data_IF_028008415918
#
_entry.id   IF_028008415918
#
_cell.length_a   1.000
_cell.length_b   1.000
_cell.length_c   1.000
_cell.angle_alpha   90.00
_cell.angle_beta   90.00
_cell.angle_gamma   90.00
#
_symmetry.space_group_name_H-M   'P 1'
#
loop_
_entity.id
_entity.type
_entity.pdbx_description
1 polymer ?
#
# COMPACT_ATOMS: atom_id res chain seq x y z
N UNK A 1 -10.02 7.03 -4.92
CA UNK A 1 -9.67 7.39 -4.34
C UNK A 1 -9.45 9.01 -4.17
N UNK A 2 -9.79 9.93 -5.54
CA UNK A 2 -9.74 11.37 -5.97
C UNK A 2 -10.77 11.88 -5.47
N UNK A 3 -11.67 11.12 -5.91
CA UNK A 3 -13.43 11.39 -5.73
C UNK A 3 -13.24 11.46 -4.19
N UNK A 4 -13.14 10.98 -3.14
CA UNK A 4 -13.20 11.27 -1.34
C UNK A 4 -11.95 12.28 -1.44
N UNK A 5 -11.18 12.73 -1.80
CA UNK A 5 -10.56 14.37 -1.47
C UNK A 5 -11.36 14.98 -1.92
N UNK A 6 -11.56 14.68 -3.03
CA UNK A 6 -13.00 16.67 -3.80
C UNK A 6 -13.94 16.38 -2.33
N UNK A 7 -14.66 15.55 -1.88
CA UNK A 7 -15.72 15.57 -1.60
C UNK A 7 -15.13 15.89 0.10
N UNK A 8 -13.73 16.13 0.53
CA UNK A 8 -13.58 16.33 2.17
C UNK A 8 -12.92 17.75 1.88
N UNK A 9 -12.30 18.16 0.93
CA UNK A 9 -12.01 19.35 0.07
C UNK A 9 -13.03 20.17 0.01
N UNK A 10 -14.19 20.02 -0.21
CA UNK A 10 -15.83 20.62 -0.63
C UNK A 10 -16.14 20.91 0.65
N UNK A 11 -16.15 19.81 1.88
CA UNK A 11 -16.64 19.87 2.57
C UNK A 11 -15.82 20.92 4.00
N UNK A 12 -14.50 20.32 3.66
CA UNK A 12 -13.94 21.70 4.23
C UNK A 12 -13.53 22.78 3.90
N UNK A 13 -14.23 23.31 2.82
CA UNK A 13 -14.46 24.20 2.52
C UNK A 13 -15.78 25.33 2.96
N UNK A 14 -16.54 24.16 3.58
CA UNK A 14 -18.05 24.81 3.94
C UNK A 14 -17.58 24.91 5.32
N UNK A 15 -16.83 24.37 6.34
CA UNK A 15 -16.74 24.27 7.53
C UNK A 15 -15.54 23.25 7.72
N UNK A 16 -14.90 24.24 8.34
CA UNK A 16 -13.58 23.98 8.98
C UNK A 16 -13.03 22.97 10.27
N UNK A 17 -14.32 23.21 10.53
CA UNK A 17 -14.35 22.94 12.29
C UNK A 17 -14.45 22.01 12.39
N UNK A 18 -15.75 20.95 11.65
CA UNK A 18 -16.50 19.88 11.55
C UNK A 18 -15.40 18.86 11.79
N UNK A 19 -15.88 18.41 12.88
CA UNK A 19 -15.18 17.06 13.77
C UNK A 19 -15.18 15.46 12.55
N UNK A 20 -16.36 15.93 12.16
CA UNK A 20 -16.69 14.47 11.00
C UNK A 20 -15.58 14.81 10.07
N UNK A 21 -15.14 15.93 9.23
CA UNK A 21 -14.08 16.15 8.01
C UNK A 21 -12.56 15.71 9.08
N UNK A 22 -12.46 16.06 10.19
CA UNK A 22 -11.17 15.76 10.81
C UNK A 22 -10.90 13.62 10.88
N UNK A 23 -12.19 13.14 11.16
CA UNK A 23 -12.34 11.78 11.36
C UNK A 23 -11.92 11.18 10.10
N UNK A 24 -12.64 11.59 8.94
CA UNK A 24 -12.74 11.10 8.05
C UNK A 24 -11.32 11.58 7.17
N UNK A 25 -10.96 12.40 7.62
CA UNK A 25 -9.56 12.66 6.94
C UNK A 25 -8.03 11.59 7.85
N UNK A 26 -8.43 12.12 9.11
CA UNK A 26 -7.32 11.22 10.05
C UNK A 26 -7.64 8.95 9.51
N UNK A 27 -9.19 8.53 8.87
CA UNK A 27 -9.37 7.49 8.64
C UNK A 27 -8.70 6.96 7.08
N UNK A 28 -8.71 8.40 6.74
CA UNK A 28 -8.57 7.94 5.09
C UNK A 28 -6.77 7.71 5.11
N UNK A 29 -6.04 8.81 6.09
CA UNK A 29 -4.46 8.48 6.09
C UNK A 29 -4.29 7.47 6.47
N UNK A 30 -5.13 6.94 7.56
CA UNK A 30 -4.68 5.80 8.43
C UNK A 30 -4.90 4.69 7.48
N UNK A 31 -5.47 4.04 6.48
CA UNK A 31 -5.98 3.08 5.73
C UNK A 31 -5.08 3.53 4.51
N UNK A 32 -4.76 3.91 4.22
CA UNK A 32 -3.40 4.88 2.97
C UNK A 32 -2.23 3.95 3.57
N UNK A 33 -2.19 4.34 4.64
CA UNK A 33 -0.40 4.23 5.30
C UNK A 33 -0.86 2.80 5.06
N UNK A 34 -1.60 2.19 5.95
CA UNK A 34 -1.83 0.31 6.17
C UNK A 34 -1.82 -0.10 4.65
N UNK A 35 -2.66 0.55 3.71
CA UNK A 35 -3.00 -0.25 2.88
C UNK A 35 -1.08 -0.40 1.42
N UNK A 36 -0.24 1.55 1.94
CA UNK A 36 0.86 1.11 1.36
C UNK A 36 1.71 0.05 1.96
N UNK A 37 1.71 0.15 3.48
CA UNK A 37 2.38 -1.10 4.08
C UNK A 37 2.53 -2.66 3.26
N UNK A 38 0.97 -2.90 3.06
CA UNK A 38 0.65 -4.08 2.86
C UNK A 38 0.89 -4.07 1.29
N UNK A 39 0.77 -3.42 0.36
CA UNK A 39 1.53 -3.14 -1.15
C UNK A 39 2.90 -3.47 -1.33
N UNK A 40 3.88 -2.78 -0.24
CA UNK A 40 4.99 -2.69 -0.06
C UNK A 40 5.54 -4.39 -0.05
N UNK A 41 5.00 -5.23 1.22
CA UNK A 41 4.85 -6.39 1.02
C UNK A 41 4.78 -7.38 0.59
N UNK A 42 3.54 -7.30 -0.60
CA UNK A 42 3.01 -7.72 -1.52
C UNK A 42 4.22 -7.45 -2.59
N UNK A 43 4.46 -6.60 -3.11
CA UNK A 43 5.89 -5.94 -4.26
C UNK A 43 6.77 -6.87 -3.60
N UNK A 44 7.39 -6.98 -2.44
CA UNK A 44 8.47 -8.40 -1.89
C UNK A 44 8.07 -9.13 -2.24
N UNK A 45 7.19 -9.94 -2.14
CA UNK A 45 6.71 -11.56 -2.24
C UNK A 45 6.57 -11.70 -3.68
N UNK A 46 6.06 -10.36 -4.92
CA UNK A 46 6.43 -10.53 -5.80
C UNK A 46 8.10 -10.99 -6.47
N UNK A 47 8.65 -10.01 -6.12
CA UNK A 47 9.96 -10.04 -6.42
C UNK A 47 10.89 -11.42 -6.19
N UNK A 48 10.70 -11.66 -4.50
CA UNK A 48 10.82 -12.90 -4.44
C UNK A 48 10.64 -14.26 -5.07
N UNK A 49 9.22 -14.17 -5.52
CA UNK A 49 8.51 -15.42 -6.51
C UNK A 49 9.28 -14.94 -7.85
N UNK A 50 9.35 -14.04 -8.39
CA UNK A 50 10.31 -13.99 -9.92
C UNK A 50 11.48 -14.31 -9.28
N UNK A 51 12.55 -14.07 -8.35
CA UNK A 51 13.64 -14.75 -8.33
C UNK A 51 14.00 -16.56 -8.29
N UNK A 52 12.28 -16.86 -7.71
CA UNK A 52 12.45 -18.29 -7.63
C UNK A 52 12.41 -18.79 -8.73
N UNK A 53 11.27 -18.21 -9.84
CA UNK A 53 11.03 -18.29 -11.05
C UNK A 53 12.24 -18.73 -11.97
N UNK A 54 13.08 -17.54 -11.87
CA UNK A 54 14.13 -17.00 -12.57
C UNK A 54 15.54 -18.26 -12.57
N UNK A 55 15.48 -18.60 -10.90
CA UNK A 55 16.62 -19.44 -10.36
C UNK A 55 15.85 -21.38 -10.73
N UNK A 56 14.56 -21.44 -11.00
CA UNK A 56 14.20 -22.45 -11.40
C UNK A 56 14.67 -22.32 -13.31
N UNK A 57 14.18 -21.77 -13.62
CA UNK A 57 14.64 -21.59 -15.02
C UNK A 57 16.09 -22.12 -15.45
N UNK A 58 17.11 -21.01 -14.57
CA UNK A 58 18.57 -21.60 -14.65
C UNK A 58 18.65 -23.17 -14.69
N UNK A 59 18.19 -23.91 -13.76
CA UNK A 59 18.55 -25.25 -13.42
C UNK A 59 18.02 -26.00 -14.31
N UNK A 60 16.64 -26.04 -14.88
CA UNK A 60 16.30 -26.42 -15.75
C UNK A 60 16.75 -26.52 -16.68
N UNK A 61 17.41 -25.36 -17.26
CA UNK A 61 18.57 -25.24 -18.28
C UNK A 61 19.54 -26.28 -18.65
N UNK A 62 20.32 -25.49 -17.32
CA UNK A 62 21.67 -26.57 -16.66
C UNK A 62 21.30 -27.78 -16.90
N UNK A 63 20.20 -28.53 -16.03
CA UNK A 63 19.61 -30.25 -16.45
C UNK A 63 19.26 -30.48 -17.70
N UNK A 64 18.54 -29.78 -18.35
CA UNK A 64 18.08 -29.90 -19.89
C UNK A 64 19.21 -30.35 -20.94
N UNK A 65 20.44 -29.71 -20.86
CA UNK A 65 21.49 -29.25 -22.11
C UNK A 65 22.37 -29.58 -21.32
N UNK A 66 23.40 -30.54 -22.26
CA UNK A 66 24.78 -31.09 -21.93
C UNK A 66 25.80 -30.11 -22.01
N UNK A 67 26.31 -29.56 -21.12
CA UNK A 67 27.03 -28.67 -21.12
C UNK A 67 28.10 -28.58 -22.56
N UNK A 68 28.46 -29.69 -22.61
CA UNK A 68 29.66 -29.51 -23.71
C UNK A 68 29.02 -29.30 -25.01
N UNK A 69 27.61 -29.34 -25.24
CA UNK A 69 27.17 -29.26 -26.73
C UNK A 69 27.07 -27.97 -26.92
N UNK A 70 26.44 -26.91 -25.85
CA UNK A 70 26.20 -25.19 -26.72
C UNK A 70 27.11 -24.41 -26.78
N UNK A 71 27.27 -23.77 -27.88
CA UNK A 71 27.92 -22.36 -28.66
C UNK A 71 27.16 -21.26 -26.92
N UNK A 72 28.41 -20.14 -26.72
CA UNK A 72 27.72 -19.24 -25.94
C UNK A 72 26.79 -18.70 -25.41
N UNK A 73 25.80 -18.48 -27.47
CA UNK A 73 24.07 -18.23 -27.37
C UNK A 73 23.39 -18.73 -26.65
N UNK A 74 23.46 -19.62 -26.76
CA UNK A 74 22.27 -20.81 -26.43
C UNK A 74 22.14 -21.25 -25.09
N UNK A 75 22.93 -21.14 -24.34
CA UNK A 75 22.87 -21.10 -22.71
C UNK A 75 23.25 -19.90 -21.74
N UNK A 76 22.45 -19.14 -20.94
CA UNK A 76 23.14 -18.05 -20.21
C UNK A 76 23.99 -18.73 -19.45
N UNK A 77 25.32 -18.31 -19.22
CA UNK A 77 26.08 -18.36 -18.79
C UNK A 77 25.85 -17.76 -17.46
N UNK A 78 25.52 -16.69 -17.39
CA UNK A 78 25.72 -15.46 -16.75
C UNK A 78 24.06 -15.48 -15.98
N UNK A 79 23.73 -14.83 -15.20
CA UNK A 79 22.39 -13.98 -14.60
C UNK A 79 21.77 -13.21 -15.02
N UNK A 80 22.60 -11.88 -16.23
CA UNK A 80 22.56 -11.17 -16.87
C UNK A 80 21.54 -11.77 -18.16
N UNK A 81 22.79 -12.52 -18.69
CA UNK A 81 22.81 -13.11 -20.03
C UNK A 81 21.34 -13.62 -19.75
N UNK A 82 20.84 -14.67 -18.54
CA UNK A 82 19.69 -14.67 -18.58
C UNK A 82 18.36 -14.25 -18.30
N UNK A 83 19.20 -12.57 -17.67
CA UNK A 83 17.76 -11.39 -17.88
C UNK A 83 17.29 -11.06 -19.14
N UNK A 84 18.35 -11.06 -20.12
CA UNK A 84 17.79 -10.98 -21.55
C UNK A 84 17.53 -11.50 -22.04
N UNK A 85 17.44 -12.79 -21.82
CA UNK A 85 16.64 -13.91 -22.93
C UNK A 85 15.09 -14.03 -21.89
N UNK A 86 14.92 -13.37 -20.84
CA UNK A 86 13.72 -13.24 -19.83
C UNK A 86 12.65 -12.14 -20.54
N UNK A 87 13.99 -11.09 -20.86
CA UNK A 87 13.26 -9.54 -21.36
C UNK A 87 12.87 -9.86 -22.83
N UNK A 88 13.20 -11.11 -23.55
CA UNK A 88 13.43 -11.22 -24.92
C UNK A 88 11.82 -11.63 -25.11
N UNK A 89 10.90 -10.67 -26.09
CA UNK A 89 9.75 -11.52 -26.69
C UNK A 89 9.37 -12.71 -27.58
N UNK A 90 10.47 -13.48 -27.54
CA UNK A 90 10.46 -14.86 -28.32
C UNK A 90 10.78 -15.61 -26.94
N UNK A 91 9.40 -16.69 -26.74
CA UNK A 91 9.26 -17.65 -26.02
C UNK A 91 10.00 -18.72 -26.54
N UNK A 92 10.58 -18.90 -27.86
CA UNK A 92 11.37 -20.27 -28.28
C UNK A 92 12.55 -20.01 -27.46
N UNK A 93 13.29 -18.86 -27.34
CA UNK A 93 14.45 -19.00 -27.11
C UNK A 93 15.15 -20.06 -26.01
N UNK A 94 14.03 -20.32 -24.94
CA UNK A 94 14.51 -21.57 -24.32
C UNK A 94 14.12 -22.82 -24.81
N UNK A 95 13.76 -23.03 -25.71
CA UNK A 95 13.43 -24.38 -26.49
C UNK A 95 14.53 -24.79 -27.25
N UNK A 96 14.78 -23.49 -27.91
CA UNK A 96 15.76 -23.61 -29.49
C UNK A 96 17.53 -24.41 -29.00
N UNK A 97 17.51 -24.40 -27.38
CA UNK A 97 18.84 -25.27 -27.61
C UNK A 97 18.12 -26.86 -27.42
N UNK A 98 17.52 -27.16 -26.49
CA UNK A 98 16.79 -28.37 -25.81
C UNK A 98 16.67 -29.75 -26.58
N UNK A 99 17.70 -30.79 -26.87
CA UNK A 99 16.93 -31.98 -27.29
C UNK A 99 16.21 -32.40 -26.97
N UNK A 100 14.94 -32.11 -27.85
CA UNK A 100 13.61 -32.56 -27.69
C UNK A 100 13.53 -34.08 -27.83
N UNK A 101 14.69 -34.78 -28.14
CA UNK A 101 15.26 -36.34 -28.38
C UNK A 101 14.33 -37.21 -27.35
N UNK A 102 14.74 -36.70 -25.59
CA UNK A 102 14.04 -36.98 -24.47
C UNK A 102 12.82 -36.66 -24.37
N UNK A 103 11.91 -37.69 -23.49
CA UNK A 103 10.81 -37.34 -23.00
C UNK A 103 11.12 -35.93 -21.38
N UNK A 104 11.97 -36.35 -20.87
CA UNK A 104 12.24 -35.67 -19.91
C UNK A 104 12.63 -34.06 -20.50
N UNK A 105 13.47 -33.75 -21.34
CA UNK A 105 13.74 -32.84 -22.22
C UNK A 105 12.78 -31.89 -22.35
N UNK A 106 11.57 -32.63 -22.99
CA UNK A 106 10.13 -31.90 -23.26
C UNK A 106 9.16 -31.73 -22.47
N UNK A 107 9.64 -32.11 -21.44
CA UNK A 107 8.93 -31.89 -19.63
C UNK A 107 9.69 -30.55 -19.50
N UNK A 108 10.83 -30.67 -19.33
CA UNK A 108 12.00 -29.38 -18.95
C UNK A 108 11.47 -27.98 -19.60
N UNK A 109 11.46 -28.13 -21.07
CA UNK A 109 10.81 -27.26 -21.92
C UNK A 109 9.65 -27.01 -21.62
N UNK A 110 8.69 -27.50 -21.79
CA UNK A 110 6.85 -26.82 -21.07
C UNK A 110 7.22 -26.33 -19.73
N UNK A 111 8.11 -26.72 -18.60
CA UNK A 111 7.79 -26.03 -17.56
C UNK A 111 8.86 -25.02 -17.26
N UNK A 112 9.91 -24.40 -18.42
CA UNK A 112 10.35 -23.26 -18.49
C UNK A 112 9.39 -22.01 -19.09
N UNK A 113 8.41 -22.56 -20.42
CA UNK A 113 7.87 -22.04 -20.86
C UNK A 113 6.85 -21.54 -19.47
N UNK A 114 5.88 -22.40 -18.86
CA UNK A 114 5.02 -22.05 -17.86
C UNK A 114 5.65 -21.23 -16.69
N UNK A 115 6.82 -21.27 -16.42
CA UNK A 115 7.41 -20.31 -15.61
C UNK A 115 7.84 -18.98 -16.21
N UNK A 116 8.18 -18.86 -17.71
CA UNK A 116 8.34 -17.57 -18.25
C UNK A 116 6.98 -16.72 -17.92
N UNK A 117 5.78 -17.69 -18.74
CA UNK A 117 4.40 -17.09 -18.07
C UNK A 117 4.12 -16.65 -16.74
N UNK A 118 4.71 -17.09 -15.55
CA UNK A 118 4.51 -16.65 -14.71
C UNK A 118 5.18 -15.77 -14.39
N UNK A 119 6.40 -15.28 -14.81
CA UNK A 119 7.07 -14.06 -14.79
C UNK A 119 6.89 -12.63 -15.52
N UNK A 120 5.93 -13.07 -16.59
CA UNK A 120 5.38 -11.83 -17.65
C UNK A 120 4.18 -11.77 -16.88
N UNK A 121 3.51 -12.39 -16.11
CA UNK A 121 2.34 -11.71 -14.93
C UNK A 121 2.53 -10.64 -13.91
N UNK A 122 3.74 -11.51 -12.98
CA UNK A 122 4.54 -11.23 -12.12
C UNK A 122 4.83 -9.31 -12.66
N UNK A 123 5.26 -9.31 -13.96
CA UNK A 123 6.02 -7.61 -14.18
C UNK A 123 5.20 -7.01 -14.32
N UNK A 124 3.40 -7.66 -15.20
CA UNK A 124 2.59 -6.74 -15.41
C UNK A 124 2.14 -6.33 -13.85
N UNK A 125 1.78 -7.22 -13.00
CA UNK A 125 1.41 -6.83 -11.72
C UNK A 125 2.30 -5.82 -11.04
N UNK A 126 3.80 -6.20 -10.95
CA UNK A 126 4.77 -5.01 -10.67
C UNK A 126 4.47 -3.45 -11.42
N UNK A 127 4.45 -3.51 -12.43
CA UNK A 127 3.98 -2.35 -13.02
C UNK A 127 2.65 -1.71 -12.72
N UNK A 128 1.70 -2.37 -12.65
CA UNK A 128 -0.08 -1.83 -12.22
C UNK A 128 0.71 -1.28 -10.51
N UNK A 129 1.70 -2.30 -9.84
CA UNK A 129 1.68 -1.76 -8.11
C UNK A 129 2.60 -0.46 -8.08
N UNK A 130 3.54 -0.70 -9.63
CA UNK A 130 4.60 1.04 -9.50
C UNK A 130 3.71 2.53 -9.82
N UNK A 131 2.62 1.98 -10.51
CA UNK A 131 2.05 2.88 -10.95
C UNK A 131 0.65 3.51 -9.82
N UNK A 132 0.59 2.98 -8.73
CA UNK A 132 -0.37 2.46 -7.76
C UNK A 132 0.45 3.66 -6.66
N UNK A 133 2.11 3.17 -6.42
CA UNK A 133 2.79 4.02 -5.80
C UNK A 133 3.15 5.67 -5.91
N UNK A 134 3.18 5.53 -7.54
CA UNK A 134 3.59 7.11 -7.95
C UNK A 134 2.33 7.75 -7.53
N UNK A 135 0.81 7.20 -7.95
CA UNK A 135 -0.07 8.23 -7.15
C UNK A 135 0.04 7.97 -6.06
N UNK A 136 -0.10 7.16 -5.00
CA UNK A 136 0.38 7.55 -3.61
C UNK A 136 1.19 8.06 -2.80
N UNK A 137 2.50 8.60 -3.32
CA UNK A 137 3.42 8.78 -3.44
C UNK A 137 3.11 10.70 -3.09
N UNK A 138 2.02 11.00 -4.67
CA UNK A 138 2.03 12.11 -4.43
C UNK A 138 0.88 12.69 -3.70
N UNK A 139 -0.17 11.54 -2.96
CA UNK A 139 -1.17 11.61 -2.70
C UNK A 139 -0.67 12.02 -0.61
N UNK A 140 0.71 11.38 -0.27
CA UNK A 140 0.82 11.19 1.31
C UNK A 140 1.79 12.82 1.38
N UNK A 141 2.51 13.08 0.40
CA UNK A 141 3.37 14.44 0.08
C UNK A 141 2.71 15.09 0.14
N UNK A 142 1.30 15.33 -0.09
CA UNK A 142 0.41 16.68 0.09
C UNK A 142 0.13 16.74 1.51
N UNK A 143 -0.39 15.40 2.07
CA UNK A 143 -0.95 15.26 3.21
C UNK A 143 0.33 14.96 4.40
N UNK A 144 1.51 15.07 4.53
CA UNK A 144 2.50 15.39 5.31
C UNK A 144 2.25 16.42 6.49
N UNK A 145 1.86 17.52 5.96
CA UNK A 145 2.02 18.89 6.77
C UNK A 145 0.42 19.05 7.71
N UNK A 146 -0.52 18.11 7.51
CA UNK A 146 -2.02 18.06 8.25
C UNK A 146 -1.86 16.90 9.26
N UNK A 147 -1.27 16.08 9.75
CA UNK A 147 -1.63 14.87 10.64
C UNK A 147 -0.72 16.10 11.48
N UNK A 148 -0.02 17.28 11.73
CA UNK A 148 0.44 18.00 12.75
C UNK A 148 -0.46 18.82 13.04
N UNK A 149 -1.35 19.28 12.13
CA UNK A 149 -2.71 20.20 12.61
C UNK A 149 -3.95 19.13 12.99
N UNK A 150 -4.16 17.45 12.98
CA UNK A 150 -4.70 17.29 13.58
C UNK A 150 -4.48 17.03 15.29
N UNK A 151 -3.27 16.41 15.35
CA UNK A 151 -2.71 16.62 16.82
C UNK A 151 -3.00 18.10 17.13
N UNK A 152 -2.66 18.85 16.62
CA UNK A 152 -2.93 20.97 17.35
C UNK A 152 -4.40 20.67 17.37
N UNK A 153 -5.18 20.39 16.43
CA UNK A 153 -6.72 19.93 16.68
C UNK A 153 -7.44 19.35 17.52
N UNK A 154 -7.22 17.91 17.75
CA UNK A 154 -7.37 17.33 18.91
C UNK A 154 -6.65 17.81 20.56
N UNK A 155 -5.51 18.59 20.62
CA UNK A 155 -5.25 18.93 21.40
C UNK A 155 -6.09 20.37 21.85
N UNK A 156 -6.30 21.09 20.96
CA UNK A 156 -7.48 22.37 21.07
C UNK A 156 -9.05 22.29 21.52
N UNK A 157 -9.53 20.57 20.59
CA UNK A 157 -10.43 20.22 21.30
C UNK A 157 -10.73 19.58 22.74
N UNK A 158 -9.72 19.01 23.31
CA UNK A 158 -9.44 18.29 24.31
C UNK A 158 -9.16 19.79 25.19
N UNK A 159 -8.77 21.03 24.93
CA UNK A 159 -8.65 22.23 25.96
C UNK A 159 -10.20 22.85 25.85
N UNK A 160 -10.90 22.72 24.98
CA UNK A 160 -12.54 23.68 24.70
C UNK A 160 -13.22 22.44 25.80
N UNK A 161 -13.36 20.83 25.57
CA UNK A 161 -14.13 20.02 26.32
C UNK A 161 -13.65 20.59 27.88
N UNK A 162 -12.08 20.99 28.46
CA UNK A 162 -11.91 20.94 29.71
C UNK A 162 -12.25 21.99 30.17
N UNK A 163 -12.47 23.50 29.26
CA UNK A 163 -12.77 24.61 30.08
C UNK A 163 -14.42 24.58 29.91
N UNK A 164 -15.39 24.01 29.25
CA UNK A 164 -16.69 23.42 29.28
C UNK A 164 -17.02 22.70 30.52
N UNK A 165 -16.48 21.92 30.75
CA UNK A 165 -16.16 21.11 31.81
C UNK A 165 -16.15 21.84 33.25
N UNK A 166 -15.52 22.90 32.94
CA UNK A 166 -14.87 23.80 34.11
C UNK A 166 -16.24 24.80 34.32
N UNK A 167 -16.68 25.57 33.48
CA UNK A 167 -17.55 26.55 33.19
C UNK A 167 -19.04 25.89 33.78
N UNK A 168 -19.11 24.67 33.11
CA UNK A 168 -19.99 23.60 33.22
C UNK A 168 -20.58 23.33 35.04
N UNK A 169 -19.45 23.27 36.00
CA UNK A 169 -19.49 23.00 37.48
C UNK A 169 -19.60 24.70 37.71
N UNK A 170 -19.05 25.52 37.55
CA UNK A 170 -19.91 27.16 38.10
C UNK A 170 -21.17 27.37 37.81
N UNK A 171 -21.40 26.79 36.61
CA UNK A 171 -22.91 27.11 36.08
C UNK A 171 -23.70 26.24 37.50
N UNK A 172 -23.14 24.99 37.91
CA UNK A 172 -23.95 24.37 38.70
C UNK A 172 -23.75 24.71 40.35
N UNK A 173 -22.93 25.43 40.39
CA UNK A 173 -22.57 26.33 41.84
C UNK A 173 -23.22 27.36 42.07
N UNK A 174 -23.49 28.06 40.80
CA UNK A 174 -24.23 29.39 41.07
C UNK A 174 -25.60 29.22 40.96
N UNK A 175 -26.43 27.98 39.89
CA UNK A 175 -27.51 27.29 40.38
C UNK A 175 -27.77 26.92 42.17
N UNK A 176 -27.25 26.40 42.26
CA UNK A 176 -27.13 26.12 43.85
C UNK A 176 -27.29 27.11 44.79
N UNK A 177 -26.39 28.23 44.85
CA UNK A 177 -26.75 29.21 45.23
C UNK A 177 -27.69 30.34 45.06
N UNK A 178 -27.86 30.17 43.77
CA UNK A 178 -29.65 30.98 43.58
C UNK A 178 -30.45 30.21 44.17
N UNK A 179 -30.51 29.03 43.86
CA UNK A 179 -32.28 28.31 44.72
C UNK A 179 -32.38 28.22 45.98
N UNK A 180 -30.94 28.21 46.90
CA UNK A 180 -31.22 28.46 48.09
C UNK A 180 -31.62 29.98 48.63
N UNK A 181 -31.04 31.08 47.53
CA UNK A 181 -31.02 32.70 48.14
C UNK A 181 -32.99 32.72 47.80
N UNK A 182 -33.51 31.68 46.90
CA UNK A 182 -34.62 31.87 46.64
C UNK A 182 -35.75 31.11 47.43
N UNK A 183 -35.00 30.02 47.88
CA UNK A 183 -36.52 29.53 48.85
C UNK A 183 -36.29 30.40 50.28
N UNK A 184 -35.08 30.93 50.83
CA UNK A 184 -35.10 32.34 51.83
C UNK A 184 -35.99 33.50 51.74
N UNK A 185 -35.57 33.63 50.53
CA UNK A 185 -36.63 35.00 49.84
C UNK A 185 -37.86 34.98 49.92
N UNK A 186 -38.76 33.17 49.99
CA UNK A 186 -39.95 33.18 50.07
C UNK A 186 -40.68 33.59 51.34
N UNK A 187 -41.93 34.31 50.82
CA UNK A 187 -42.20 34.67 52.30
C UNK A 187 -43.31 33.53 52.65
N UNK A 188 -43.13 33.25 54.02
CA UNK A 188 -43.84 32.48 54.50
C UNK A 188 -45.37 32.56 54.55
N UNK A 189 -45.98 31.71 53.77
CA UNK A 189 -47.71 32.07 53.74
C UNK A 189 -48.26 31.08 54.70
#
# INVERSE_FOLDING_TARGET
>A
MPELEQAIHEQEAKDPSVATVRVRRTQHSTITRRFMDVMAAYNKEQTDYRDACKAQIKLKLEIGMPVAALQPSECPRTDEELEQMLESDNPQIFTQGILMDTQQARQNAADIEARHEDILKLEKSIRELHELFIDLAALVDSQSELLDRIEYNVDATQDHITGAVIATKKAKEYQKKSRKVTYLSRPNN
#
